data_IF_992499330162
#
_entry.id   IF_992499330162
#
_cell.length_a   1.000
_cell.length_b   1.000
_cell.length_c   1.000
_cell.angle_alpha   90.00
_cell.angle_beta   90.00
_cell.angle_gamma   90.00
#
_symmetry.space_group_name_H-M   'P 1'
#
loop_
_entity.id
_entity.type
_entity.pdbx_description
1 polymer ?
#
# COMPACT_ATOMS: atom_id res chain seq x y z
N UNK A 1 -5.33 18.22 -4.54
CA UNK A 1 -5.59 16.28 -4.11
C UNK A 1 -4.74 15.74 -5.02
N UNK A 2 -3.88 15.05 -5.10
CA UNK A 2 -2.60 13.86 -5.95
C UNK A 2 -3.56 12.72 -5.72
N UNK A 3 -2.97 11.53 -6.77
CA UNK A 3 -3.74 10.60 -7.05
C UNK A 3 -2.65 9.84 -6.95
N UNK A 4 -2.13 8.66 -6.41
CA UNK A 4 -1.05 7.71 -5.94
C UNK A 4 -1.56 6.36 -6.76
N UNK A 5 -0.30 5.31 -7.40
CA UNK A 5 -0.54 4.25 -7.54
C UNK A 5 0.52 3.46 -6.32
N UNK A 6 -0.27 2.85 -5.44
CA UNK A 6 -0.21 1.89 -4.40
C UNK A 6 0.70 0.15 -4.45
N UNK A 7 1.44 -0.24 -4.15
CA UNK A 7 1.36 -1.59 -4.75
C UNK A 7 1.78 -2.26 -3.15
N UNK A 8 1.39 -3.30 -2.96
CA UNK A 8 1.33 -3.94 -1.42
C UNK A 8 1.51 -5.12 -1.53
N UNK A 9 3.29 -5.91 -1.03
CA UNK A 9 3.57 -6.71 -0.88
C UNK A 9 3.34 -7.60 0.30
N UNK A 10 2.39 -8.72 0.69
CA UNK A 10 2.58 -9.54 1.73
C UNK A 10 2.47 -10.40 1.41
N UNK A 11 3.00 -11.67 3.09
CA UNK A 11 2.92 -13.02 2.59
C UNK A 11 1.72 -13.71 3.29
N UNK A 12 0.96 -14.50 3.53
CA UNK A 12 0.29 -15.56 4.53
C UNK A 12 0.94 -16.75 4.12
N UNK A 13 1.71 -17.62 5.21
CA UNK A 13 2.23 -18.95 5.21
C UNK A 13 3.16 -18.63 4.26
N UNK A 14 3.74 -19.49 3.07
CA UNK A 14 4.50 -19.97 2.04
C UNK A 14 3.73 -18.96 0.64
N UNK A 15 3.31 -18.24 0.86
CA UNK A 15 2.81 -17.68 0.18
C UNK A 15 2.66 -16.10 0.10
N UNK A 16 3.15 -15.87 -1.42
CA UNK A 16 3.30 -14.13 -1.29
C UNK A 16 2.19 -13.36 -2.56
N UNK A 17 1.62 -11.90 -2.02
CA UNK A 17 0.72 -12.11 -2.63
C UNK A 17 1.30 -10.06 -2.85
N UNK A 18 0.51 -9.53 -4.22
CA UNK A 18 0.62 -8.14 -4.49
C UNK A 18 -0.94 -7.74 -4.75
N UNK A 19 -0.78 -6.75 -4.04
CA UNK A 19 -2.30 -5.99 -4.06
C UNK A 19 -1.43 -4.68 -4.73
N UNK A 20 -2.77 -4.29 -6.11
CA UNK A 20 -2.23 -3.34 -6.65
C UNK A 20 -3.76 -2.42 -6.80
N UNK A 21 -3.93 -1.09 -6.56
CA UNK A 21 -4.57 0.23 -5.93
C UNK A 21 -4.26 1.69 -6.28
N UNK A 22 -5.52 2.62 -6.81
CA UNK A 22 -5.08 3.26 -6.98
C UNK A 22 -6.00 4.59 -5.84
N UNK A 23 -5.23 5.39 -5.31
CA UNK A 23 -5.83 6.31 -3.83
C UNK A 23 -5.63 7.42 -4.50
N UNK A 24 -6.67 8.66 -4.50
CA UNK A 24 -7.26 9.62 -4.50
C UNK A 24 -6.79 10.65 -3.50
N UNK A 25 -5.89 11.45 -2.83
CA UNK A 25 -5.65 11.91 -1.42
C UNK A 25 -5.10 13.58 -1.23
N UNK A 26 -5.64 14.24 -0.54
CA UNK A 26 -5.08 15.20 0.26
C UNK A 26 -3.51 15.29 0.87
N UNK A 27 -3.12 14.09 1.55
CA UNK A 27 -2.12 13.63 2.04
C UNK A 27 -1.07 13.81 1.32
N UNK A 28 0.57 13.63 1.96
CA UNK A 28 1.73 13.44 1.49
C UNK A 28 1.65 11.59 0.98
N UNK A 29 2.82 11.90 0.16
CA UNK A 29 3.62 9.88 0.05
C UNK A 29 3.51 9.19 1.24
N UNK A 30 4.23 10.03 2.30
CA UNK A 30 4.85 9.48 3.31
C UNK A 30 3.73 9.25 4.43
N UNK A 31 2.87 10.15 4.38
CA UNK A 31 0.96 9.79 5.16
C UNK A 31 0.47 8.47 4.63
N UNK A 32 0.50 8.61 3.21
CA UNK A 32 -0.30 7.29 2.48
C UNK A 32 0.13 6.03 2.95
N UNK A 33 1.85 5.86 2.53
CA UNK A 33 2.61 4.98 3.53
C UNK A 33 2.24 4.45 4.42
N UNK A 34 2.43 4.93 5.62
CA UNK A 34 2.16 4.99 7.30
C UNK A 34 0.82 4.35 6.59
N UNK A 35 -0.16 4.93 6.46
CA UNK A 35 -1.99 4.59 6.55
C UNK A 35 -1.98 2.95 6.00
N UNK A 36 -1.49 3.02 4.69
CA UNK A 36 -1.54 1.34 4.17
C UNK A 36 -0.89 0.80 5.09
N UNK A 37 0.70 0.79 5.58
CA UNK A 37 1.26 0.12 6.48
C UNK A 37 0.50 -0.39 7.97
N UNK A 38 0.11 0.48 8.23
CA UNK A 38 -0.67 0.30 9.43
C UNK A 38 -2.67 -0.37 9.49
N UNK A 39 -2.68 -0.22 8.34
CA UNK A 39 -4.23 -1.12 7.57
C UNK A 39 -3.83 -2.68 7.63
N UNK A 40 -2.76 -2.62 6.81
CA UNK A 40 -2.37 -4.01 6.11
C UNK A 40 -1.72 -4.89 7.91
N UNK A 41 -1.08 -4.09 8.35
CA UNK A 41 -0.85 -4.57 10.10
C UNK A 41 -1.76 -4.92 10.82
N UNK A 42 -2.91 -4.31 10.74
CA UNK A 42 -3.91 -4.71 11.77
C UNK A 42 -4.86 -5.69 11.19
N UNK A 43 -4.83 -5.83 9.57
CA UNK A 43 -5.39 -7.18 9.18
C UNK A 43 -4.52 -8.14 9.69
N UNK A 44 -3.54 -7.84 9.08
CA UNK A 44 -2.30 -9.23 9.30
C UNK A 44 -2.30 -9.73 11.21
N UNK A 45 -2.59 -9.46 11.66
CA UNK A 45 -2.68 -9.35 13.44
C UNK A 45 -4.32 -10.30 13.85
N UNK A 46 -4.83 -10.67 12.41
CA UNK A 46 -6.01 -11.48 12.54
C UNK A 46 -6.14 -12.72 11.83
N UNK A 47 -4.75 -13.09 10.52
CA UNK A 47 -4.55 -13.76 9.83
C UNK A 47 -3.39 -14.66 10.54
N UNK A 48 -3.14 -15.82 10.58
CA UNK A 48 -2.35 -17.00 10.84
C UNK A 48 -1.10 -16.78 9.89
N UNK A 49 0.12 -16.18 10.11
CA UNK A 49 1.26 -16.07 9.83
C UNK A 49 1.05 -14.89 8.96
N UNK A 50 0.17 -13.91 8.27
CA UNK A 50 0.20 -12.92 7.67
C UNK A 50 1.24 -11.74 8.30
N UNK A 51 1.85 -11.67 7.20
CA UNK A 51 3.07 -10.18 7.17
C UNK A 51 3.21 -9.53 6.05
N UNK A 52 3.24 -8.22 6.44
CA UNK A 52 3.39 -7.22 5.45
C UNK A 52 5.06 -7.46 5.43
N UNK A 53 5.46 -7.32 3.48
CA UNK A 53 6.57 -7.42 2.92
C UNK A 53 7.21 -5.83 2.91
N UNK A 54 6.31 -5.43 1.64
CA UNK A 54 6.68 -3.65 1.50
C UNK A 54 5.37 -3.10 1.20
N UNK A 55 5.66 -1.68 1.27
CA UNK A 55 4.56 -0.93 0.82
C UNK A 55 5.15 0.26 -0.35
N UNK A 56 4.67 0.45 -1.97
CA UNK A 56 5.22 1.23 -2.47
C UNK A 56 4.20 1.42 -2.87
N UNK A 57 4.44 3.68 -2.94
CA UNK A 57 3.65 4.30 -3.50
C UNK A 57 4.28 5.43 -4.14
N UNK A 58 4.04 5.51 -5.37
CA UNK A 58 3.93 6.16 -6.71
C UNK A 58 2.86 7.55 -7.25
N UNK A 59 3.56 8.67 -6.64
CA UNK A 59 2.92 9.81 -7.15
C UNK A 59 2.53 9.84 -8.68
N UNK A 60 1.17 9.80 -9.30
CA UNK A 60 0.74 9.69 -10.48
C UNK A 60 0.92 11.31 -11.38
N UNK A 61 1.71 11.42 -11.70
CA UNK A 61 2.04 12.66 -12.24
C UNK A 61 1.07 13.05 -13.43
N UNK A 62 0.51 13.53 -13.89
CA UNK A 62 -0.01 13.82 -14.70
C UNK A 62 0.97 14.45 -15.92
N UNK A 63 1.47 13.77 -16.87
CA UNK A 63 2.53 14.86 -17.76
C UNK A 63 1.40 15.60 -18.65
N UNK A 64 1.53 17.14 -18.19
CA UNK A 64 0.83 17.89 -19.18
C UNK A 64 1.72 18.03 -20.24
N UNK A 65 1.45 17.59 -21.67
CA UNK A 65 2.03 17.88 -22.75
C UNK A 65 1.56 19.06 -23.38
#
# INVERSE_FOLDING_TARGET
MKAYKCFVRWSNGNNEYLSEFTVETKNSESWLYEDIAKSYNNQFRFLLDGKLINVEVEEIVANEK
#
